data_IF_062176073905
#
_entry.id   IF_062176073905
#
_cell.length_a   1.000
_cell.length_b   1.000
_cell.length_c   1.000
_cell.angle_alpha   90.00
_cell.angle_beta   90.00
_cell.angle_gamma   90.00
#
_symmetry.space_group_name_H-M   'P 1'
#
loop_
_entity.id
_entity.type
_entity.pdbx_description
1 polymer ?
#
# COMPACT_ATOMS: atom_id res chain seq x y z
N UNK A 1 13.86 -41.55 12.92
CA UNK A 1 13.77 -40.27 11.71
C UNK A 1 12.58 -40.00 11.52
N UNK A 2 12.07 -38.77 11.88
CA UNK A 2 10.90 -37.99 11.93
C UNK A 2 10.97 -36.76 11.98
N UNK A 3 12.47 -36.34 11.51
CA UNK A 3 13.15 -34.94 11.20
C UNK A 3 13.11 -33.94 9.72
N UNK A 4 13.11 -34.78 8.79
CA UNK A 4 12.70 -34.00 7.65
C UNK A 4 11.39 -33.54 6.91
N UNK A 5 9.99 -34.42 7.66
CA UNK A 5 8.61 -34.43 7.06
C UNK A 5 8.26 -32.84 8.00
N UNK A 6 9.11 -32.95 9.75
CA UNK A 6 8.56 -31.69 10.22
C UNK A 6 9.58 -30.46 9.59
N UNK A 7 10.73 -31.00 9.45
CA UNK A 7 11.40 -29.65 8.95
C UNK A 7 10.76 -28.94 7.21
N UNK A 8 10.34 -29.82 6.81
CA UNK A 8 9.21 -29.40 5.52
C UNK A 8 8.07 -29.06 5.64
N UNK A 9 7.25 -29.38 6.97
CA UNK A 9 6.32 -28.53 7.18
C UNK A 9 6.58 -27.21 7.74
N UNK A 10 7.86 -27.18 8.46
CA UNK A 10 8.00 -25.64 8.74
C UNK A 10 8.35 -24.62 7.98
N UNK A 11 9.18 -25.32 7.37
CA UNK A 11 9.90 -24.77 6.15
C UNK A 11 8.67 -23.93 5.11
N UNK A 12 7.37 -24.99 4.50
CA UNK A 12 6.32 -24.63 4.00
C UNK A 12 5.55 -23.55 5.10
N UNK A 13 5.67 -23.76 6.47
CA UNK A 13 4.33 -22.53 7.05
C UNK A 13 5.30 -21.29 7.59
N UNK A 14 6.55 -21.46 7.23
CA UNK A 14 7.11 -20.31 7.38
C UNK A 14 7.18 -19.43 5.61
N UNK A 15 7.35 -20.36 4.60
CA UNK A 15 7.15 -19.83 2.75
C UNK A 15 5.84 -18.76 2.90
N UNK A 16 4.67 -20.16 3.10
CA UNK A 16 3.35 -19.10 3.35
C UNK A 16 3.23 -17.72 4.20
N UNK A 17 3.87 -17.77 5.56
CA UNK A 17 3.73 -16.65 6.00
C UNK A 17 4.74 -15.22 5.51
N UNK A 18 5.91 -15.72 5.07
CA UNK A 18 6.55 -15.05 4.94
C UNK A 18 5.95 -14.28 2.84
N UNK A 19 5.45 -15.38 2.36
CA UNK A 19 4.63 -14.79 0.76
C UNK A 19 3.50 -13.85 1.09
N UNK A 20 2.53 -14.23 1.95
CA UNK A 20 1.44 -13.18 2.21
C UNK A 20 1.98 -11.88 2.78
N UNK A 21 2.79 -12.22 4.11
CA UNK A 21 3.51 -10.76 4.00
C UNK A 21 4.23 -9.39 3.14
N UNK A 22 4.69 -10.26 2.17
CA UNK A 22 5.23 -9.82 1.09
C UNK A 22 3.90 -9.64 -0.02
N UNK A 23 2.81 -10.27 -0.07
CA UNK A 23 1.99 -9.66 -1.13
C UNK A 23 1.24 -8.42 -0.35
N UNK A 24 0.86 -8.63 1.19
CA UNK A 24 0.69 -7.64 1.47
C UNK A 24 0.87 -6.05 1.74
N UNK A 25 2.41 -5.90 1.58
CA UNK A 25 3.42 -4.87 1.65
C UNK A 25 3.28 -4.20 0.09
N UNK A 26 3.70 -5.33 -1.14
CA UNK A 26 3.15 -5.14 -2.63
C UNK A 26 1.85 -4.43 -2.36
N UNK A 27 0.54 -4.91 -2.20
CA UNK A 27 -0.60 -4.51 -2.27
C UNK A 27 -0.99 -2.63 -1.57
N UNK A 28 0.01 -2.69 -0.35
CA UNK A 28 0.22 -1.83 0.30
C UNK A 28 0.56 -0.40 -0.46
N UNK A 29 1.88 -0.97 -1.43
CA UNK A 29 2.57 -0.08 -1.90
C UNK A 29 2.23 0.43 -3.52
N UNK A 30 1.17 -0.21 -3.72
CA UNK A 30 0.41 -0.28 -4.84
C UNK A 30 -0.72 0.83 -4.52
N UNK A 31 -1.56 0.63 -3.73
CA UNK A 31 -2.61 1.55 -3.14
C UNK A 31 -2.15 2.48 -2.55
N UNK A 32 -1.03 2.80 -2.22
CA UNK A 32 -0.60 4.04 -1.79
C UNK A 32 -0.22 5.33 -3.36
N UNK A 33 0.89 4.61 -3.87
CA UNK A 33 1.17 4.89 -5.24
C UNK A 33 -0.11 5.51 -6.03
N UNK A 34 -1.04 4.54 -5.95
CA UNK A 34 -2.44 5.10 -6.57
C UNK A 34 -3.34 6.01 -5.97
N UNK A 35 -2.95 6.20 -4.42
CA UNK A 35 -3.64 7.58 -3.92
C UNK A 35 -2.88 8.78 -4.17
N UNK A 36 -1.58 8.58 -4.64
CA UNK A 36 -0.53 9.52 -4.80
C UNK A 36 -1.01 10.15 -6.11
N UNK A 37 -1.28 9.55 -7.05
CA UNK A 37 -1.74 9.69 -8.27
C UNK A 37 -2.82 10.74 -8.58
N UNK A 38 -4.03 10.20 -7.71
CA UNK A 38 -5.31 10.49 -7.59
C UNK A 38 -4.90 12.01 -6.96
N UNK A 39 -4.19 12.53 -5.77
CA UNK A 39 -4.06 13.52 -5.21
C UNK A 39 -2.98 14.34 -6.42
N UNK A 40 -2.27 14.42 -6.88
CA UNK A 40 -1.67 14.81 -8.27
C UNK A 40 -2.42 15.46 -8.93
N UNK A 41 -3.63 14.19 -9.42
CA UNK A 41 -4.64 14.76 -10.53
C UNK A 41 -5.64 15.66 -9.75
N UNK A 42 -6.02 15.68 -9.03
CA UNK A 42 -6.59 16.54 -8.09
C UNK A 42 -6.67 17.62 -7.62
N UNK A 43 -5.24 17.73 -7.63
CA UNK A 43 -4.42 19.13 -7.65
C UNK A 43 -4.29 19.58 -8.77
N UNK A 44 -3.67 19.46 -9.99
CA UNK A 44 -3.34 19.13 -11.36
C UNK A 44 -4.91 20.53 -11.94
N UNK A 45 -5.82 19.46 -11.31
CA UNK A 45 -7.56 20.05 -11.90
C UNK A 45 -7.86 21.07 -10.73
N UNK A 46 -7.74 21.39 -10.12
CA UNK A 46 -7.61 22.48 -9.19
C UNK A 46 -6.86 23.68 -9.26
N UNK A 47 -6.13 23.15 -9.67
CA UNK A 47 -5.22 24.41 -10.42
C UNK A 47 -5.39 24.89 -11.88
N UNK A 48 -6.01 23.92 -12.57
CA UNK A 48 -6.46 24.08 -13.71
C UNK A 48 -7.96 24.93 -14.11
N UNK A 49 -8.37 24.79 -12.75
CA UNK A 49 -9.80 25.41 -12.77
C UNK A 49 -11.22 24.89 -13.03
N UNK A 50 -10.20 23.09 -13.12
CA UNK A 50 -10.95 22.10 -13.80
C UNK A 50 -12.01 21.18 -12.67
N UNK A 51 -10.97 21.37 -11.77
CA UNK A 51 -11.25 20.63 -10.22
C UNK A 51 -11.95 21.35 -9.38
N UNK A 52 -12.08 20.71 -7.89
CA UNK A 52 -12.25 21.41 -6.75
C UNK A 52 -11.48 21.57 -5.64
N UNK A 53 -11.41 22.47 -4.70
CA UNK A 53 -10.39 22.11 -3.70
C UNK A 53 -10.72 20.96 -2.48
N UNK A 54 -12.05 20.78 -2.65
CA UNK A 54 -12.78 19.24 -2.23
C UNK A 54 -11.87 18.21 -2.05
N UNK A 55 -12.24 18.24 -4.10
CA UNK A 55 -11.76 16.75 -4.48
C UNK A 55 -10.28 16.40 -3.86
N UNK A 56 -9.06 17.78 -4.14
CA UNK A 56 -7.76 17.81 -3.56
C UNK A 56 -7.50 17.24 -1.90
N UNK A 57 -9.11 17.80 -0.93
CA UNK A 57 -8.89 17.44 0.06
C UNK A 57 -9.26 15.94 0.57
N UNK A 58 -10.15 15.73 -0.55
CA UNK A 58 -10.61 14.05 -0.19
C UNK A 58 -9.28 12.98 -0.40
N UNK A 59 -8.99 13.96 -1.43
CA UNK A 59 -7.93 13.00 -1.79
C UNK A 59 -6.75 12.60 -1.00
N UNK A 60 -6.51 14.16 0.30
CA UNK A 60 -5.45 14.34 1.00
C UNK A 60 -5.83 13.44 1.82
N UNK A 61 -6.37 13.34 2.24
CA UNK A 61 -7.39 12.32 3.44
C UNK A 61 -7.76 11.14 3.11
N UNK A 62 -7.59 10.52 2.14
CA UNK A 62 -7.53 9.02 1.93
C UNK A 62 -6.21 8.94 2.02
N UNK A 63 -5.25 9.29 1.60
CA UNK A 63 -3.89 9.39 1.37
C UNK A 63 -3.43 9.04 3.40
N UNK A 64 -3.31 10.31 3.78
CA UNK A 64 -3.36 10.13 5.50
C UNK A 64 -3.94 9.03 6.08
N UNK A 65 -5.01 8.45 5.58
CA UNK A 65 -6.06 7.10 6.05
C UNK A 65 -4.71 5.98 5.85
N UNK A 66 -4.17 6.01 5.10
CA UNK A 66 -3.88 4.73 4.24
C UNK A 66 -2.33 4.74 4.95
N UNK A 67 -1.87 6.31 4.70
CA UNK A 67 -0.50 6.39 5.56
C UNK A 67 -0.91 5.32 7.44
N UNK A 68 -1.50 6.20 7.99
CA UNK A 68 -2.11 5.43 9.29
C UNK A 68 -2.50 4.30 9.07
N UNK A 69 -2.53 3.59 8.43
CA UNK A 69 -2.58 2.05 8.54
C UNK A 69 -1.64 1.58 8.02
N UNK A 70 -0.69 1.70 6.99
CA UNK A 70 0.06 0.83 6.25
C UNK A 70 1.57 1.54 6.60
N UNK A 71 1.51 2.57 7.06
CA UNK A 71 2.78 3.77 6.76
C UNK A 71 3.04 4.60 5.66
N UNK A 72 4.97 5.16 5.73
CA UNK A 72 4.65 6.03 4.78
C UNK A 72 5.61 5.48 3.68
N UNK A 73 6.05 4.26 3.70
CA UNK A 73 7.40 3.02 3.04
C UNK A 73 7.25 3.76 1.79
N UNK A 74 5.76 3.78 1.26
CA UNK A 74 4.92 3.53 -0.58
C UNK A 74 5.75 5.19 -1.10
N UNK A 75 6.30 6.20 -0.07
CA UNK A 75 6.62 7.73 -0.30
C UNK A 75 8.08 7.66 -0.82
N UNK A 76 9.12 6.99 -0.04
CA UNK A 76 10.35 6.53 -0.04
C UNK A 76 10.98 6.03 -1.34
N UNK A 77 9.58 5.26 -1.70
CA UNK A 77 10.42 3.72 -3.55
C UNK A 77 10.56 4.62 -4.42
#
# INVERSE_FOLDING_TARGET
MAGFLDRAKEQAQRGLTQGKQKLDEVQAQRAGGDLLKRLGAAYYAERRGSGSPEATQQALQALESHIATHGDAFLRS
#
